data_IF_958401337143
#
_entry.id   IF_958401337143
#
_cell.length_a   1.000
_cell.length_b   1.000
_cell.length_c   1.000
_cell.angle_alpha   90.00
_cell.angle_beta   90.00
_cell.angle_gamma   90.00
#
_symmetry.space_group_name_H-M   'P 1'
#
loop_
_entity.id
_entity.type
_entity.pdbx_description
1 polymer ?
#
# COMPACT_ATOMS: atom_id res chain seq x y z
N UNK A 1 9.17 14.82 84.87
CA UNK A 1 8.83 13.75 83.49
C UNK A 1 9.93 14.31 82.26
N UNK A 2 10.65 13.78 82.51
CA UNK A 2 11.52 14.15 81.41
C UNK A 2 12.06 13.48 80.17
N UNK A 3 12.14 14.14 79.32
CA UNK A 3 12.99 14.44 78.04
C UNK A 3 12.95 12.98 76.98
N UNK A 4 13.58 13.34 75.87
CA UNK A 4 13.63 13.33 74.82
C UNK A 4 13.90 11.88 73.70
N UNK A 5 12.68 12.69 72.47
CA UNK A 5 13.84 12.83 71.68
C UNK A 5 14.08 10.87 70.65
N UNK A 6 13.52 10.75 69.69
CA UNK A 6 14.37 9.89 69.28
C UNK A 6 13.69 9.98 67.09
N UNK A 7 14.76 11.27 66.20
CA UNK A 7 14.14 11.10 65.06
C UNK A 7 14.60 9.58 64.20
N UNK A 8 13.78 9.12 63.25
CA UNK A 8 13.59 8.67 62.63
C UNK A 8 14.20 9.29 61.12
N UNK A 9 15.00 8.51 59.90
CA UNK A 9 15.20 9.15 58.99
C UNK A 9 14.33 8.20 57.76
N UNK A 10 13.50 9.20 57.18
CA UNK A 10 12.91 9.43 56.12
C UNK A 10 13.83 9.01 54.99
N UNK A 11 13.92 7.61 54.34
CA UNK A 11 14.94 6.94 53.54
C UNK A 11 12.99 7.50 52.25
N UNK A 12 13.37 8.18 51.69
CA UNK A 12 12.33 8.66 50.19
C UNK A 12 13.25 8.54 48.94
N UNK A 13 12.54 6.71 48.47
CA UNK A 13 13.22 6.92 46.95
C UNK A 13 13.46 8.04 45.91
N UNK A 14 14.59 8.01 45.48
CA UNK A 14 14.91 8.44 44.20
C UNK A 14 14.26 7.55 43.09
N UNK A 15 12.85 7.47 42.58
CA UNK A 15 12.46 7.14 41.55
C UNK A 15 13.02 7.77 40.06
N UNK A 16 14.06 7.28 39.58
CA UNK A 16 14.82 7.85 38.14
C UNK A 16 13.47 6.91 37.64
N UNK A 17 12.57 8.12 37.59
CA UNK A 17 11.71 8.43 36.37
C UNK A 17 12.49 7.66 34.68
N UNK A 18 13.31 7.17 34.75
CA UNK A 18 13.55 6.66 33.41
C UNK A 18 12.65 7.04 32.03
N UNK A 19 12.61 8.49 31.71
CA UNK A 19 11.54 8.88 30.48
C UNK A 19 12.40 8.31 29.14
N UNK A 20 12.35 6.95 29.49
CA UNK A 20 12.51 6.15 27.73
C UNK A 20 11.02 7.48 27.17
N UNK A 21 11.88 8.46 26.34
CA UNK A 21 11.50 8.76 25.57
C UNK A 21 10.52 7.89 24.04
N UNK A 22 9.16 7.66 24.15
CA UNK A 22 8.77 6.62 23.97
C UNK A 22 8.97 7.27 21.86
N UNK A 23 9.56 6.68 21.36
CA UNK A 23 9.96 7.17 20.07
C UNK A 23 8.79 6.79 19.39
N UNK A 24 7.57 7.69 18.83
CA UNK A 24 6.46 7.51 18.50
C UNK A 24 6.57 6.17 17.42
N UNK A 25 5.96 5.52 17.97
CA UNK A 25 5.67 3.64 16.96
C UNK A 25 5.54 4.65 15.73
N UNK A 26 5.90 4.97 14.69
CA UNK A 26 5.67 5.39 13.60
C UNK A 26 4.52 4.13 13.04
N UNK A 27 3.64 3.82 13.76
CA UNK A 27 2.37 3.10 13.24
C UNK A 27 1.96 3.75 11.62
N UNK A 28 2.77 3.83 10.75
CA UNK A 28 2.02 4.11 9.56
C UNK A 28 1.26 4.56 9.04
N UNK A 29 0.38 5.32 10.11
CA UNK A 29 -1.22 5.10 9.76
C UNK A 29 -1.51 5.88 8.35
N UNK A 30 -1.46 4.92 7.16
CA UNK A 30 -2.12 5.01 5.92
C UNK A 30 -3.64 4.69 6.66
N UNK A 31 -3.95 6.61 7.46
CA UNK A 31 -5.42 6.90 7.11
C UNK A 31 -6.27 6.68 5.62
N UNK A 32 -7.13 6.36 5.52
CA UNK A 32 -7.68 5.93 4.21
C UNK A 32 -6.93 7.21 2.92
N UNK A 33 -5.97 6.64 2.44
CA UNK A 33 -5.93 7.90 1.47
C UNK A 33 -6.89 7.92 0.31
N UNK A 34 -7.53 8.68 0.20
CA UNK A 34 -8.78 8.73 -1.00
C UNK A 34 -7.95 9.46 -1.98
N UNK A 35 -8.08 8.40 -2.62
CA UNK A 35 -7.39 9.04 -3.99
C UNK A 35 -8.33 9.44 -4.96
N UNK A 36 -7.76 11.23 -4.67
CA UNK A 36 -8.66 11.98 -5.44
C UNK A 36 -9.16 11.67 -6.63
N UNK A 37 -10.31 12.25 -7.62
CA UNK A 37 -10.86 11.91 -9.03
C UNK A 37 -9.74 12.52 -10.01
N UNK A 38 -9.52 13.60 -9.40
CA UNK A 38 -8.98 14.62 -10.31
C UNK A 38 -7.13 14.38 -10.73
N UNK A 39 -6.95 13.20 -9.95
CA UNK A 39 -5.58 12.85 -9.72
C UNK A 39 -5.58 11.21 -10.34
N UNK A 40 -6.75 10.74 -10.72
CA UNK A 40 -6.93 9.13 -11.04
C UNK A 40 -6.50 9.66 -12.84
N UNK A 41 -6.25 10.00 -13.73
CA UNK A 41 -5.75 10.27 -14.82
C UNK A 41 -4.30 9.87 -14.87
N UNK A 42 -3.59 9.97 -13.57
CA UNK A 42 -2.22 9.87 -13.56
C UNK A 42 -1.96 8.56 -13.13
N UNK A 43 -2.93 7.62 -13.26
CA UNK A 43 -2.87 5.95 -13.02
C UNK A 43 -2.70 5.27 -14.00
N UNK A 44 -2.88 6.18 -15.39
CA UNK A 44 -2.85 5.68 -16.84
C UNK A 44 -1.00 5.20 -16.99
N UNK A 45 -0.61 4.18 -17.32
CA UNK A 45 0.87 3.97 -17.47
C UNK A 45 1.12 2.51 -17.94
N UNK A 46 2.22 1.75 -17.75
CA UNK A 46 2.61 0.49 -17.62
C UNK A 46 3.68 0.49 -15.99
N UNK A 47 2.89 -0.75 -15.57
CA UNK A 47 3.79 -1.19 -14.19
C UNK A 47 4.08 -2.62 -14.51
N UNK A 48 4.71 -2.61 -13.64
CA UNK A 48 5.63 -3.85 -13.66
C UNK A 48 6.28 -4.24 -12.65
N UNK A 49 6.53 -5.54 -11.81
CA UNK A 49 6.40 -6.27 -10.65
C UNK A 49 6.03 -7.66 -10.35
N UNK A 50 5.69 -8.02 -8.83
CA UNK A 50 5.68 -9.32 -8.43
C UNK A 50 3.85 -9.32 -8.41
N UNK A 51 2.74 -10.23 -8.59
CA UNK A 51 1.69 -10.45 -7.81
C UNK A 51 1.43 -11.78 -7.41
N UNK A 52 0.23 -12.24 -6.92
CA UNK A 52 0.11 -13.49 -6.01
C UNK A 52 -1.06 -13.91 -6.13
N UNK A 53 -1.83 -15.13 -6.54
CA UNK A 53 -3.09 -15.41 -6.82
C UNK A 53 -2.72 -16.86 -5.79
N UNK A 54 -4.22 -17.30 -5.86
CA UNK A 54 -4.86 -18.96 -4.93
C UNK A 54 -3.94 -19.89 -6.18
N UNK A 55 -4.01 -19.62 -7.53
CA UNK A 55 -2.83 -20.55 -7.86
C UNK A 55 -1.57 -20.56 -7.68
N UNK A 56 -1.02 -19.36 -7.60
CA UNK A 56 0.81 -18.85 -7.81
C UNK A 56 0.97 -17.93 -6.32
N UNK A 57 1.83 -18.82 -5.64
CA UNK A 57 2.30 -17.78 -4.79
C UNK A 57 3.65 -16.43 -4.81
N UNK A 58 3.51 -16.30 -6.62
CA UNK A 58 4.74 -15.65 -6.72
C UNK A 58 5.09 -15.73 -7.87
N UNK A 59 4.06 -14.68 -8.94
CA UNK A 59 3.94 -14.30 -10.74
C UNK A 59 4.55 -13.15 -11.15
N UNK A 60 5.45 -12.89 -12.08
CA UNK A 60 5.97 -11.58 -12.80
C UNK A 60 4.62 -11.20 -13.20
N UNK A 61 4.57 -9.78 -13.40
CA UNK A 61 3.39 -8.96 -13.87
C UNK A 61 4.16 -7.73 -14.86
N UNK A 62 3.17 -7.51 -15.69
CA UNK A 62 3.37 -6.50 -16.27
C UNK A 62 2.24 -5.90 -16.72
N UNK A 63 1.24 -4.82 -15.85
CA UNK A 63 0.01 -4.43 -16.25
C UNK A 63 0.50 -2.74 -16.99
N UNK A 64 -0.65 -2.29 -18.06
CA UNK A 64 -0.70 -1.26 -18.30
C UNK A 64 -2.25 -0.65 -18.29
N UNK A 65 -2.15 0.61 -17.98
CA UNK A 65 -3.87 1.05 -18.08
C UNK A 65 -3.98 2.32 -18.81
N UNK A 66 -4.39 2.37 -19.52
CA UNK A 66 -5.17 3.63 -20.16
C UNK A 66 -5.69 4.75 -19.51
N UNK A 67 -5.80 5.47 -20.35
CA UNK A 67 -6.71 7.17 -19.67
C UNK A 67 -7.75 6.81 -20.39
N UNK A 68 -8.50 6.05 -21.02
CA UNK A 68 -10.01 5.75 -20.62
C UNK A 68 -10.76 4.73 -20.08
N UNK A 69 -9.92 4.26 -18.82
CA UNK A 69 -10.22 3.39 -18.04
C UNK A 69 -10.32 1.53 -18.77
N UNK A 70 -9.55 1.22 -19.14
CA UNK A 70 -8.67 -0.02 -19.82
C UNK A 70 -7.83 -0.44 -19.22
N UNK A 71 -7.67 -1.83 -19.11
CA UNK A 71 -6.07 -2.51 -18.63
C UNK A 71 -5.87 -3.54 -19.55
N UNK A 72 -4.75 -3.81 -19.64
CA UNK A 72 -4.01 -5.32 -20.45
C UNK A 72 -2.82 -5.41 -18.98
N UNK A 73 -2.91 -6.82 -18.57
CA UNK A 73 -2.43 -7.54 -17.48
C UNK A 73 -1.61 -8.94 -17.98
N UNK A 74 -0.59 -8.70 -18.16
CA UNK A 74 0.51 -10.15 -18.57
C UNK A 74 0.87 -10.69 -17.27
N UNK A 75 0.68 -12.17 -16.80
CA UNK A 75 1.19 -12.67 -15.61
C UNK A 75 2.17 -14.29 -15.92
N UNK A 76 3.05 -14.20 -15.17
CA UNK A 76 3.89 -15.56 -15.43
C UNK A 76 4.18 -15.91 -14.17
N UNK A 77 3.86 -17.02 -13.75
CA UNK A 77 4.29 -17.70 -12.56
C UNK A 77 5.35 -17.95 -12.64
N UNK A 78 6.61 -17.87 -11.35
CA UNK A 78 7.98 -18.46 -11.50
C UNK A 78 8.30 -19.59 -11.26
N UNK A 79 7.28 -20.72 -11.32
CA UNK A 79 7.61 -22.08 -11.52
C UNK A 79 7.91 -22.29 -12.92
N UNK A 80 8.73 -23.45 -13.10
CA UNK A 80 9.10 -23.98 -14.49
C UNK A 80 7.20 -24.07 -14.94
N UNK A 81 7.92 -24.35 -16.08
CA UNK A 81 6.59 -24.43 -17.16
C UNK A 81 5.02 -23.99 -16.95
N UNK A 82 5.01 -22.90 -16.28
CA UNK A 82 3.80 -22.12 -15.97
C UNK A 82 3.34 -21.42 -17.55
N UNK A 83 2.74 -21.43 -17.83
CA UNK A 83 2.42 -20.82 -19.44
C UNK A 83 1.96 -18.65 -18.64
N UNK A 84 2.26 -18.21 -19.75
CA UNK A 84 1.50 -16.93 -19.28
C UNK A 84 0.48 -16.37 -19.34
N UNK A 85 -0.27 -16.12 -18.55
CA UNK A 85 -1.57 -15.53 -18.46
C UNK A 85 -2.11 -14.00 -19.06
N UNK A 86 -2.84 -13.81 -19.54
CA UNK A 86 -3.06 -12.28 -20.28
C UNK A 86 -4.52 -12.23 -20.17
N UNK A 87 -4.46 -10.50 -19.40
CA UNK A 87 -6.00 -10.35 -19.20
C UNK A 87 -6.19 -8.94 -19.79
N UNK A 88 -7.55 -8.80 -19.89
CA UNK A 88 -8.08 -7.13 -20.43
C UNK A 88 -9.71 -7.12 -19.43
N UNK A 89 -9.93 -5.76 -19.54
CA UNK A 89 -10.80 -5.20 -18.57
C UNK A 89 -11.12 -3.74 -18.52
N UNK A 90 -12.03 -3.31 -17.51
CA UNK A 90 -11.47 -2.17 -17.15
C UNK A 90 -10.67 -1.82 -16.05
N UNK A 91 -10.79 -0.90 -15.56
CA UNK A 91 -10.34 -0.29 -13.98
C UNK A 91 -11.41 0.90 -13.43
N UNK A 92 -10.87 0.81 -11.86
CA UNK A 92 -11.45 1.86 -11.40
C UNK A 92 -11.00 1.76 -10.10
N UNK A 93 -11.20 3.08 -8.98
CA UNK A 93 -10.77 3.42 -7.92
C UNK A 93 -12.03 3.20 -7.05
N UNK A 94 -12.32 2.57 -6.00
CA UNK A 94 -13.06 1.96 -4.86
C UNK A 94 -13.25 3.39 -4.29
N UNK A 95 -14.14 4.52 -4.49
CA UNK A 95 -14.39 5.34 -3.78
C UNK A 95 -14.55 5.37 -2.40
N UNK A 96 -15.07 4.19 -1.74
CA UNK A 96 -15.77 3.74 -0.79
C UNK A 96 -14.57 3.19 0.79
N UNK A 97 -13.70 2.37 0.02
CA UNK A 97 -12.11 2.05 0.81
C UNK A 97 -11.23 3.00 0.56
N UNK A 98 -11.19 4.14 -0.35
CA UNK A 98 -10.41 5.28 -0.78
C UNK A 98 -9.95 4.89 -1.17
N UNK A 99 -8.36 3.79 -1.10
CA UNK A 99 -7.29 3.89 -2.17
C UNK A 99 -6.85 2.54 -2.89
N UNK A 100 -8.61 1.73 -3.28
CA UNK A 100 -7.98 0.52 -4.38
C UNK A 100 -8.30 0.54 -5.59
N UNK A 101 -7.23 0.49 -6.49
CA UNK A 101 -7.20 0.53 -7.88
C UNK A 101 -7.91 -1.40 -8.09
N UNK A 102 -9.48 -1.39 -8.63
CA UNK A 102 -9.88 -2.66 -8.62
C UNK A 102 -9.44 -2.92 -10.82
N UNK A 103 -9.46 -3.90 -10.79
CA UNK A 103 -9.22 -4.73 -12.13
C UNK A 103 -10.19 -5.46 -12.31
N UNK A 104 -11.23 -4.98 -12.92
CA UNK A 104 -12.56 -6.17 -13.43
C UNK A 104 -12.64 -6.54 -15.21
N UNK A 105 -13.01 -7.79 -15.12
CA UNK A 105 -13.36 -8.90 -16.02
C UNK A 105 -14.01 -7.90 -17.37
N UNK A 106 -13.63 -7.85 -18.37
CA UNK A 106 -14.47 -7.05 -19.27
C UNK A 106 -15.73 -8.09 -19.86
N UNK A 107 -15.77 -9.63 -18.51
CA UNK A 107 -17.04 -10.29 -19.35
C UNK A 107 -17.75 -10.59 -18.26
N UNK A 108 -17.61 -9.79 -17.37
CA UNK A 108 -18.50 -9.47 -15.87
C UNK A 108 -18.37 -10.62 -14.46
N UNK A 109 -17.09 -11.28 -14.90
CA UNK A 109 -16.46 -12.32 -13.95
C UNK A 109 -15.85 -11.66 -12.74
N UNK A 110 -16.00 -12.07 -11.80
CA UNK A 110 -15.14 -11.54 -10.33
C UNK A 110 -13.79 -10.78 -10.56
N UNK A 111 -13.85 -10.04 -9.48
CA UNK A 111 -12.58 -9.03 -9.87
C UNK A 111 -11.75 -9.98 -9.84
N UNK A 112 -10.37 -9.75 -10.16
CA UNK A 112 -9.47 -10.16 -10.30
C UNK A 112 -7.93 -9.83 -9.13
N UNK A 113 -8.15 -8.78 -9.38
CA UNK A 113 -7.33 -8.03 -8.13
C UNK A 113 -7.58 -6.54 -8.08
N UNK A 114 -7.14 -6.74 -6.61
CA UNK A 114 -7.42 -4.93 -6.20
C UNK A 114 -5.70 -4.73 -5.73
N UNK A 115 -5.53 -3.74 -5.68
CA UNK A 115 -3.77 -2.88 -5.67
C UNK A 115 -4.30 -1.55 -4.99
N UNK A 116 -3.98 -1.72 -3.58
CA UNK A 116 -3.56 -0.03 -2.85
C UNK A 116 -2.33 0.95 -3.98
N UNK A 117 -3.45 1.93 -3.47
CA UNK A 117 -2.43 3.05 -4.44
C UNK A 117 -1.78 3.64 -3.31
N UNK A 118 -0.30 3.74 -3.76
CA UNK A 118 0.48 4.72 -2.84
C UNK A 118 0.42 6.39 -3.37
N UNK A 119 0.87 7.39 -2.75
CA UNK A 119 0.55 8.67 -2.38
C UNK A 119 1.05 9.32 -3.80
N UNK A 120 1.84 8.28 -5.28
CA UNK A 120 2.29 9.14 -6.11
C UNK A 120 1.82 8.51 -7.33
N UNK A 121 1.16 7.22 -7.44
CA UNK A 121 0.63 6.20 -8.38
C UNK A 121 1.69 6.01 -8.66
N UNK A 122 3.15 5.54 -8.36
CA UNK A 122 4.00 5.22 -8.94
C UNK A 122 3.79 3.41 -8.50
N UNK A 123 3.61 3.68 -7.55
CA UNK A 123 3.58 1.60 -7.07
C UNK A 123 1.86 1.48 -6.50
N UNK A 124 2.02 0.34 -6.67
CA UNK A 124 0.49 -0.52 -6.37
C UNK A 124 1.03 -1.91 -5.58
N UNK A 125 -0.03 -2.06 -5.01
CA UNK A 125 0.48 -3.09 -3.91
C UNK A 125 -0.74 -3.76 -3.69
N UNK A 126 -0.41 -5.14 -3.65
CA UNK A 126 -1.65 -6.17 -3.59
C UNK A 126 -1.09 -6.46 -1.06
N UNK A 127 -2.40 -5.98 -0.87
CA UNK A 127 -2.84 -6.05 0.04
C UNK A 127 -3.65 -7.05 1.17
N UNK A 128 -3.67 -8.13 0.35
CA UNK A 128 -4.10 -8.80 1.55
C UNK A 128 -5.39 -9.07 1.55
N UNK A 129 -6.21 -7.99 1.63
CA UNK A 129 -7.74 -8.38 1.98
C UNK A 129 -8.08 -6.93 2.15
N UNK A 130 -7.66 -5.96 2.24
CA UNK A 130 -8.55 -4.74 2.44
C UNK A 130 -8.92 -3.96 0.90
N UNK A 131 -8.24 -4.22 0.16
CA UNK A 131 -8.60 -4.13 -1.47
C UNK A 131 -9.46 -5.39 -1.91
N UNK A 132 -9.83 -5.99 -1.34
CA UNK A 132 -10.81 -7.11 -1.34
C UNK A 132 -9.99 -7.97 -2.73
N UNK A 133 -8.90 -8.32 -2.77
CA UNK A 133 -8.25 -9.89 -3.77
C UNK A 133 -7.89 -10.37 -2.88
N UNK A 134 -8.08 -11.79 -3.04
CA UNK A 134 -7.33 -12.32 -2.76
C UNK A 134 -6.02 -13.24 -1.31
N UNK A 135 -6.59 -13.41 0.00
CA UNK A 135 -6.09 -14.25 0.47
C UNK A 135 -4.60 -14.09 1.05
N UNK A 136 -4.76 -13.30 2.52
CA UNK A 136 -3.41 -12.73 3.05
C UNK A 136 -2.23 -13.70 3.36
N UNK A 137 -0.89 -13.44 2.66
CA UNK A 137 0.15 -13.40 2.96
C UNK A 137 1.13 -11.98 2.96
N UNK A 138 2.06 -11.50 4.07
CA UNK A 138 2.56 -10.36 4.32
C UNK A 138 3.69 -10.27 3.31
N UNK A 139 3.62 -10.55 2.76
CA UNK A 139 5.11 -11.14 1.77
C UNK A 139 4.49 -10.06 0.35
N UNK A 140 5.21 -8.93 0.20
CA UNK A 140 5.34 -7.47 -0.30
C UNK A 140 5.28 -7.61 -2.05
N UNK A 141 3.76 -7.77 -2.45
CA UNK A 141 4.03 -7.82 -3.56
C UNK A 141 3.82 -6.54 -4.36
N UNK A 142 4.34 -5.91 -5.36
CA UNK A 142 4.72 -4.58 -6.18
C UNK A 142 4.48 -4.20 -7.02
N UNK A 143 3.49 -3.65 -7.52
CA UNK A 143 4.16 -3.38 -9.46
C UNK A 143 4.46 -1.91 -9.03
N UNK A 144 5.66 -1.99 -9.78
CA UNK A 144 6.46 -0.01 -9.70
C UNK A 144 5.68 0.41 -11.27
N UNK A 145 5.50 1.55 -11.83
CA UNK A 145 5.54 2.01 -13.15
C UNK A 145 6.88 1.95 -13.05
N UNK A 146 6.97 1.61 -15.11
CA UNK A 146 7.95 1.91 -15.70
C UNK A 146 8.08 2.65 -16.60
N UNK A 147 9.30 3.55 -16.41
CA UNK A 147 9.01 4.98 -17.51
C UNK A 147 9.04 6.13 -16.64
N UNK A 148 10.07 7.20 -17.20
CA UNK A 148 9.96 8.75 -16.34
C UNK A 148 8.30 8.81 -16.70
N UNK A 149 8.08 9.77 -15.27
CA UNK A 149 8.47 10.83 -14.40
C UNK A 149 7.96 10.87 -13.28
N UNK A 150 7.76 11.14 -12.01
CA UNK A 150 7.18 11.96 -11.08
C UNK A 150 6.30 13.17 -11.58
N UNK A 151 5.35 14.07 -11.31
CA UNK A 151 4.96 14.92 -11.80
C UNK A 151 5.82 16.05 -11.03
N UNK A 152 6.96 16.30 -11.37
CA UNK A 152 7.54 17.62 -10.99
C UNK A 152 6.74 18.53 -10.55
N UNK A 153 6.49 18.36 -9.28
CA UNK A 153 5.73 19.68 -8.13
C UNK A 153 6.36 20.81 -7.64
N UNK A 154 7.47 21.12 -8.79
CA UNK A 154 8.50 22.21 -8.49
C UNK A 154 8.38 23.20 -10.08
N UNK A 155 7.56 23.29 -10.06
CA UNK A 155 7.99 24.90 -10.88
C UNK A 155 6.74 25.98 -10.72
N UNK A 156 6.00 26.60 -9.48
CA UNK A 156 5.01 27.53 -10.02
C UNK A 156 5.60 28.28 -8.55
N UNK A 157 6.67 28.61 -9.25
CA UNK A 157 7.53 30.41 -8.48
C UNK A 157 6.72 31.18 -9.48
N UNK A 158 6.07 31.99 -8.66
CA UNK A 158 6.06 33.91 -8.97
C UNK A 158 6.27 34.02 -10.36
N UNK A 159 5.40 34.92 -10.63
CA UNK A 159 5.41 36.07 -12.39
C UNK A 159 4.32 37.13 -11.12
#
# INVERSE_FOLDING_TARGET
MNARTRTLPLVLWALVQSACAQVPADTGAYGPVVWPKDRQHLLAGTYAGTLRDHECASMTARLTLDAEHHYLISTACTAPESPARTWRGHWWVDEIAGSCLILDHADGQPKQFGLRLGDDAADLQLDGGDCMAADELDWPHVLKRTGNTKPRLDTMGNN
#
